data_IF_642731152077
#
_entry.id   IF_642731152077
#
_cell.length_a   1.000
_cell.length_b   1.000
_cell.length_c   1.000
_cell.angle_alpha   90.00
_cell.angle_beta   90.00
_cell.angle_gamma   90.00
#
_symmetry.space_group_name_H-M   'P 1'
#
loop_
_entity.id
_entity.type
_entity.pdbx_description
1 polymer ?
#
# COMPACT_ATOMS: atom_id res chain seq x y z
N UNK A 1 -50.90 1.70 61.70
CA UNK A 1 -50.10 1.35 60.78
C UNK A 1 -50.48 2.49 59.29
N UNK A 2 -49.01 3.23 59.43
CA UNK A 2 -49.32 4.09 57.84
C UNK A 2 -47.68 3.56 57.43
N UNK A 3 -48.04 3.37 56.14
CA UNK A 3 -46.88 2.67 55.14
C UNK A 3 -46.28 4.25 54.49
N UNK A 4 -45.43 4.63 54.68
CA UNK A 4 -44.96 5.99 53.57
C UNK A 4 -44.65 5.20 52.14
N UNK A 5 -45.24 6.28 51.23
CA UNK A 5 -44.95 5.81 50.06
C UNK A 5 -43.45 6.58 49.89
N UNK A 6 -42.79 6.14 48.95
CA UNK A 6 -41.58 6.50 48.47
C UNK A 6 -41.79 7.20 46.92
N UNK A 7 -41.86 8.39 46.91
CA UNK A 7 -42.00 9.26 45.66
C UNK A 7 -40.42 8.36 44.50
N UNK A 8 -40.28 7.55 44.15
CA UNK A 8 -39.31 7.85 43.15
C UNK A 8 -39.42 8.74 41.73
N UNK A 9 -38.20 9.99 42.47
CA UNK A 9 -37.44 10.39 41.54
C UNK A 9 -36.72 10.06 40.26
N UNK A 10 -37.49 9.56 39.57
CA UNK A 10 -36.69 9.51 38.32
C UNK A 10 -35.97 10.64 37.63
N UNK A 11 -34.78 10.47 38.09
CA UNK A 11 -33.61 11.34 37.45
C UNK A 11 -33.97 11.13 35.55
N UNK A 12 -34.73 12.07 34.98
CA UNK A 12 -34.51 11.86 33.47
C UNK A 12 -32.86 12.31 33.22
N UNK A 13 -32.23 11.64 32.86
CA UNK A 13 -30.97 11.35 32.31
C UNK A 13 -30.76 11.78 30.93
N UNK A 14 -31.27 12.96 30.61
CA UNK A 14 -31.17 13.75 29.72
C UNK A 14 -29.62 13.68 28.57
N UNK A 15 -29.33 12.61 28.42
CA UNK A 15 -28.26 12.03 27.26
C UNK A 15 -28.46 12.85 26.03
N UNK A 16 -28.13 14.46 26.38
CA UNK A 16 -27.34 14.97 24.81
C UNK A 16 -26.71 14.04 24.08
N UNK A 17 -26.82 13.34 23.63
CA UNK A 17 -26.07 12.85 22.45
C UNK A 17 -25.79 14.18 21.22
N UNK A 18 -24.93 15.14 21.86
CA UNK A 18 -24.42 16.09 20.51
C UNK A 18 -24.17 14.97 19.61
N UNK A 19 -24.98 15.73 18.69
CA UNK A 19 -24.76 15.25 16.75
C UNK A 19 -23.26 14.35 16.69
N UNK A 20 -22.60 13.61 17.25
CA UNK A 20 -21.69 13.09 16.60
C UNK A 20 -21.95 13.02 15.04
N UNK A 21 -21.48 13.64 13.96
CA UNK A 21 -21.20 13.71 12.85
C UNK A 21 -20.74 12.86 12.52
N UNK A 22 -21.21 11.42 11.53
CA UNK A 22 -20.84 10.07 11.28
C UNK A 22 -19.45 10.00 10.26
N UNK A 23 -18.60 9.21 10.24
CA UNK A 23 -17.21 9.41 10.54
C UNK A 23 -16.92 9.70 9.11
N UNK A 24 -17.90 8.98 7.65
CA UNK A 24 -17.84 9.51 6.53
C UNK A 24 -17.89 11.29 6.38
N UNK A 25 -18.67 11.89 6.94
CA UNK A 25 -18.82 13.30 6.83
C UNK A 25 -17.19 14.14 7.68
N UNK A 26 -16.66 13.33 8.32
CA UNK A 26 -15.40 13.34 8.85
C UNK A 26 -14.39 13.43 8.21
N UNK A 27 -13.95 12.49 7.84
CA UNK A 27 -12.60 12.02 6.62
C UNK A 27 -12.65 12.68 5.69
N UNK A 28 -13.69 13.24 5.25
CA UNK A 28 -13.56 14.16 3.42
C UNK A 28 -12.83 15.57 4.13
N UNK A 29 -11.84 15.25 3.21
CA UNK A 29 -10.92 16.25 2.89
C UNK A 29 -9.49 15.95 2.58
N UNK A 30 -8.80 17.10 2.65
CA UNK A 30 -7.08 16.81 2.64
C UNK A 30 -6.23 16.35 4.12
N UNK A 31 -6.06 15.33 3.98
CA UNK A 31 -5.10 15.24 5.52
C UNK A 31 -3.66 15.00 5.00
N UNK A 32 -2.89 14.97 5.92
CA UNK A 32 -1.58 15.20 6.09
C UNK A 32 -0.50 14.25 6.50
N UNK A 33 0.77 13.72 6.96
CA UNK A 33 1.11 12.84 7.50
C UNK A 33 2.25 11.65 7.22
N UNK A 34 2.47 10.97 7.54
CA UNK A 34 3.37 9.88 7.35
C UNK A 34 3.28 8.72 7.07
N UNK A 35 4.16 8.03 5.92
CA UNK A 35 4.05 7.08 5.68
C UNK A 35 5.32 6.21 5.65
N UNK A 36 5.34 4.99 6.80
CA UNK A 36 6.42 4.06 6.58
C UNK A 36 6.33 2.85 5.91
N UNK A 37 7.45 2.60 4.83
CA UNK A 37 7.17 1.10 4.18
C UNK A 37 7.78 0.58 5.08
N UNK A 38 8.28 -0.88 5.22
CA UNK A 38 8.91 -2.05 5.59
C UNK A 38 10.78 -1.51 4.71
N UNK A 39 11.17 -0.95 5.78
CA UNK A 39 12.68 -1.26 5.01
C UNK A 39 13.25 -0.17 4.28
N UNK A 40 12.29 1.14 4.47
CA UNK A 40 12.33 2.45 3.90
C UNK A 40 12.48 3.52 4.68
N UNK A 41 12.49 4.46 5.07
CA UNK A 41 12.45 6.04 5.92
C UNK A 41 11.13 6.20 5.73
N UNK A 42 10.77 7.20 6.63
CA UNK A 42 8.97 7.52 6.75
C UNK A 42 8.95 8.68 5.77
N UNK A 43 8.09 8.36 4.95
CA UNK A 43 8.09 10.09 4.27
C UNK A 43 6.69 10.40 4.22
N UNK A 44 7.03 11.60 3.84
CA UNK A 44 5.30 12.60 4.27
C UNK A 44 4.05 12.55 2.70
N UNK A 45 3.42 12.15 3.30
CA UNK A 45 2.13 11.41 2.16
C UNK A 45 0.87 12.54 2.46
N UNK A 46 0.49 13.16 1.43
CA UNK A 46 -0.63 13.63 1.16
C UNK A 46 -1.74 12.71 1.04
N UNK A 47 -2.75 12.74 1.69
CA UNK A 47 -4.12 12.03 1.21
C UNK A 47 -5.23 12.51 1.52
N UNK A 48 -6.10 12.82 -0.20
CA UNK A 48 -7.34 13.33 -0.32
C UNK A 48 -9.06 12.51 0.05
N UNK A 49 -9.13 12.46 0.53
CA UNK A 49 -10.86 11.59 0.51
C UNK A 49 -12.04 12.45 -0.03
N UNK A 50 -12.42 12.02 -1.08
CA UNK A 50 -13.56 12.73 -1.90
C UNK A 50 -15.10 11.95 -1.57
N UNK A 51 -16.34 12.81 -1.70
CA UNK A 51 -17.56 12.47 -1.04
C UNK A 51 -18.03 11.09 -1.84
N UNK A 52 -17.60 10.89 -3.03
CA UNK A 52 -17.66 9.90 -3.98
C UNK A 52 -17.59 8.62 -3.24
N UNK A 53 -16.76 8.01 -2.57
CA UNK A 53 -15.90 7.25 -1.71
C UNK A 53 -14.71 7.12 -2.81
N UNK A 54 -13.91 7.83 -3.48
CA UNK A 54 -12.88 8.06 -3.97
C UNK A 54 -11.44 8.20 -3.54
N UNK A 55 -10.48 8.45 -3.47
CA UNK A 55 -9.47 8.57 -2.61
C UNK A 55 -8.06 9.30 -3.53
N UNK A 56 -6.72 9.79 -2.97
CA UNK A 56 -5.89 9.96 -3.24
C UNK A 56 -4.92 9.82 -2.49
N UNK A 57 -3.68 9.16 -3.02
CA UNK A 57 -2.55 9.27 -1.66
C UNK A 57 -0.74 9.44 -2.39
N UNK A 58 -0.54 10.66 -2.04
CA UNK A 58 0.49 11.22 -2.77
C UNK A 58 1.52 11.34 -1.85
N UNK A 59 2.67 10.27 -1.94
CA UNK A 59 3.72 10.42 -0.95
C UNK A 59 5.13 11.59 -1.56
N UNK A 60 5.44 12.22 -1.11
CA UNK A 60 6.27 13.28 -1.22
C UNK A 60 7.13 12.86 -2.43
N UNK A 61 7.23 13.53 -3.74
CA UNK A 61 8.41 13.08 -4.94
C UNK A 61 7.63 12.30 -6.01
N UNK A 62 6.52 11.67 -5.71
CA UNK A 62 5.94 10.04 -5.79
C UNK A 62 5.16 10.78 -6.81
N UNK A 63 4.77 9.52 -7.56
CA UNK A 63 3.79 9.56 -8.81
C UNK A 63 2.50 9.04 -7.46
N UNK A 64 1.06 10.04 -7.67
CA UNK A 64 0.09 9.97 -7.00
C UNK A 64 -0.90 8.32 -7.15
N UNK A 65 -0.97 7.51 -6.05
CA UNK A 65 -2.03 6.85 -5.85
C UNK A 65 -3.41 7.35 -5.83
N UNK A 66 -4.06 6.18 -6.96
CA UNK A 66 -5.71 6.79 -6.81
C UNK A 66 -6.39 5.43 -6.48
N UNK A 67 -7.59 5.61 -5.29
CA UNK A 67 -8.29 4.38 -5.56
C UNK A 67 -9.86 4.61 -4.92
N UNK A 68 -10.75 3.81 -3.96
CA UNK A 68 -11.59 3.59 -4.00
C UNK A 68 -11.34 3.71 -2.05
N UNK A 69 -12.49 4.15 -1.16
CA UNK A 69 -12.38 3.71 -0.13
C UNK A 69 -13.55 3.78 0.69
N UNK A 70 -13.98 3.00 1.95
CA UNK A 70 -15.14 2.72 2.34
C UNK A 70 -15.32 2.78 3.69
N UNK A 71 -15.35 4.10 5.03
CA UNK A 71 -15.59 3.65 6.16
C UNK A 71 -16.82 3.87 6.78
N UNK A 72 -16.85 2.55 8.09
CA UNK A 72 -17.91 2.74 8.69
C UNK A 72 -18.56 3.51 9.66
N UNK A 73 -19.09 3.55 10.62
CA UNK A 73 -20.36 3.95 11.60
C UNK A 73 -19.01 3.80 13.05
N UNK A 74 -18.06 2.62 12.53
CA UNK A 74 -16.99 2.65 13.86
C UNK A 74 -16.28 3.36 13.71
N UNK A 75 -16.04 4.12 12.65
CA UNK A 75 -14.16 4.75 11.98
C UNK A 75 -13.63 3.55 11.45
N UNK A 76 -13.63 2.54 11.39
CA UNK A 76 -12.72 1.81 10.22
C UNK A 76 -12.70 2.40 9.00
N UNK A 77 -11.76 2.52 8.37
CA UNK A 77 -11.28 2.66 6.83
C UNK A 77 -10.55 1.43 6.16
N UNK A 78 -11.22 1.04 5.16
CA UNK A 78 -10.65 0.24 4.03
C UNK A 78 -10.72 0.88 2.70
N UNK A 79 -9.45 0.57 1.93
CA UNK A 79 -9.39 1.03 0.58
C UNK A 79 -8.58 0.28 -0.04
N UNK A 80 -8.94 0.64 -1.55
CA UNK A 80 -7.70 -0.32 -2.41
C UNK A 80 -7.57 1.03 -3.68
N UNK A 81 -5.85 0.73 -4.29
CA UNK A 81 -5.90 1.85 -4.88
C UNK A 81 -4.37 1.35 -5.99
N UNK A 82 -4.22 2.10 -6.50
CA UNK A 82 -3.35 1.54 -7.83
C UNK A 82 -2.37 2.81 -8.27
N UNK A 83 -1.38 2.94 -8.79
CA UNK A 83 -0.05 3.60 -9.33
C UNK A 83 -0.05 3.03 -10.26
N UNK A 84 -1.18 3.88 -11.87
CA UNK A 84 -1.15 3.23 -13.10
C UNK A 84 0.68 3.34 -13.61
N UNK A 85 1.01 3.89 -13.45
CA UNK A 85 2.58 4.28 -14.31
C UNK A 85 4.03 3.81 -13.63
N UNK A 86 3.55 2.96 -12.49
CA UNK A 86 4.40 2.33 -11.84
C UNK A 86 3.68 0.11 -11.71
N UNK A 87 3.02 0.12 -12.11
CA UNK A 87 1.95 -1.08 -12.17
C UNK A 87 1.51 -1.15 -10.28
N UNK A 88 1.90 -0.73 -9.89
CA UNK A 88 1.45 -1.12 -8.02
C UNK A 88 -0.02 -0.98 -7.85
N UNK A 89 -0.11 -2.10 -7.32
CA UNK A 89 -1.52 -1.83 -6.94
C UNK A 89 -1.78 -2.45 -5.60
N UNK A 90 -2.32 -1.77 -4.19
CA UNK A 90 -2.64 -1.74 -2.78
C UNK A 90 -3.54 -1.70 -2.19
N UNK A 91 -3.99 -2.09 -1.08
CA UNK A 91 -5.08 -2.10 -0.16
C UNK A 91 -4.15 -1.24 1.17
N UNK A 92 -4.96 -0.54 1.85
CA UNK A 92 -5.11 0.11 3.35
C UNK A 92 -6.39 -0.19 4.10
N UNK A 93 -6.10 -0.24 5.12
CA UNK A 93 -6.30 -0.42 6.45
C UNK A 93 -6.42 0.44 7.47
N UNK A 94 -7.48 0.88 8.26
CA UNK A 94 -7.13 2.36 9.00
C UNK A 94 -8.26 2.45 10.36
N UNK A 95 -8.04 3.16 10.99
CA UNK A 95 -8.94 3.70 11.82
C UNK A 95 -9.04 5.23 12.20
N UNK A 96 -10.15 5.81 12.21
CA UNK A 96 -9.99 6.94 12.49
C UNK A 96 -10.47 7.63 14.03
N UNK A 97 -9.81 7.89 14.34
CA UNK A 97 -10.02 8.36 15.90
C UNK A 97 -9.75 10.36 15.77
N UNK A 98 -11.14 10.67 16.89
CA UNK A 98 -11.02 11.73 16.64
C UNK A 98 -10.57 12.37 14.97
N UNK A 99 -9.70 12.89 14.87
CA UNK A 99 -9.25 13.72 13.86
C UNK A 99 -7.93 13.37 13.59
N UNK A 100 -7.55 12.12 13.60
CA UNK A 100 -6.13 11.11 12.90
C UNK A 100 -6.14 9.81 12.52
N UNK A 101 -6.47 9.19 11.34
CA UNK A 101 -6.51 8.05 10.94
C UNK A 101 -5.04 7.66 11.20
N UNK A 102 -4.83 6.27 11.36
CA UNK A 102 -4.16 5.25 11.71
C UNK A 102 -4.11 4.12 10.74
N UNK A 103 -3.48 3.41 10.33
CA UNK A 103 -3.65 2.45 9.17
C UNK A 103 -2.15 1.50 9.01
N UNK A 104 -2.62 0.27 8.19
CA UNK A 104 -1.49 -0.11 7.56
C UNK A 104 -1.80 0.09 6.20
N UNK A 105 -0.64 -0.74 5.15
CA UNK A 105 -0.71 -0.67 3.79
C UNK A 105 -0.20 -1.59 3.21
N UNK A 106 -0.95 -2.04 2.43
CA UNK A 106 0.20 -3.50 1.47
C UNK A 106 -0.15 -3.31 0.22
N UNK A 107 1.38 -3.40 -0.06
CA UNK A 107 1.10 -2.55 -1.26
C UNK A 107 2.16 -4.09 -2.55
N UNK A 108 1.22 -4.73 -3.84
CA UNK A 108 2.12 -5.38 -4.84
C UNK A 108 3.17 -5.03 -5.82
N UNK A 109 4.19 -5.02 -5.68
CA UNK A 109 4.91 -4.50 -6.89
C UNK A 109 5.71 -5.42 -7.81
N UNK A 110 5.16 -5.60 -9.05
CA UNK A 110 5.94 -6.21 -9.92
C UNK A 110 6.99 -5.89 -10.31
N UNK A 111 8.50 -6.37 -9.92
CA UNK A 111 9.51 -6.52 -10.74
C UNK A 111 10.17 -7.62 -11.27
N UNK A 112 10.65 -6.59 -12.23
CA UNK A 112 11.30 -7.12 -13.77
C UNK A 112 12.79 -7.49 -13.56
N UNK A 113 13.18 -8.95 -13.33
CA UNK A 113 14.26 -9.65 -12.67
C UNK A 113 14.89 -9.62 -14.05
N UNK A 114 16.30 -9.48 -14.32
CA UNK A 114 16.70 -9.81 -15.50
C UNK A 114 17.54 -11.45 -15.46
N UNK A 115 16.76 -12.36 -16.48
CA UNK A 115 17.38 -13.69 -16.07
C UNK A 115 18.81 -13.59 -16.14
N UNK A 116 19.93 -13.58 -15.39
CA UNK A 116 21.43 -14.28 -15.22
C UNK A 116 21.56 -14.99 -15.83
N UNK A 117 21.16 -16.18 -16.93
CA UNK A 117 22.07 -17.14 -17.18
C UNK A 117 23.33 -17.73 -15.99
N UNK A 118 23.05 -18.41 -15.45
CA UNK A 118 23.68 -19.01 -14.72
C UNK A 118 24.80 -19.72 -15.37
N UNK A 119 25.85 -19.34 -14.90
CA UNK A 119 27.67 -19.58 -15.87
C UNK A 119 27.69 -21.09 -15.73
N UNK A 120 27.73 -21.45 -16.77
CA UNK A 120 28.17 -23.39 -17.21
C UNK A 120 29.28 -23.84 -16.39
N UNK A 121 28.94 -24.69 -15.56
CA UNK A 121 29.94 -25.68 -15.81
C UNK A 121 31.05 -25.60 -14.21
N UNK A 122 30.69 -26.82 -13.35
CA UNK A 122 31.93 -27.71 -12.58
C UNK A 122 33.19 -28.11 -13.61
N UNK A 123 34.68 -27.43 -13.04
CA UNK A 123 35.79 -27.66 -13.38
C UNK A 123 35.77 -29.32 -13.69
N UNK A 124 36.47 -29.53 -14.85
CA UNK A 124 36.86 -30.56 -15.35
C UNK A 124 38.06 -30.83 -16.09
N UNK A 125 39.32 -30.98 -16.35
CA UNK A 125 40.95 -31.50 -16.86
C UNK A 125 40.90 -30.78 -18.33
N UNK A 126 42.32 -30.68 -17.66
CA UNK A 126 43.43 -30.36 -18.60
C UNK A 126 43.63 -31.43 -19.83
N UNK A 127 43.84 -30.64 -20.74
CA UNK A 127 45.02 -31.51 -22.29
C UNK A 127 45.26 -30.09 -23.05
N UNK A 128 46.84 -30.18 -23.43
CA UNK A 128 47.40 -29.11 -24.26
C UNK A 128 47.30 -29.50 -25.56
N UNK A 129 47.30 -28.40 -26.47
CA UNK A 129 46.74 -27.93 -27.88
C UNK A 129 48.14 -28.57 -28.85
N UNK A 130 46.71 -28.55 -30.19
CA UNK A 130 47.73 -27.95 -31.71
C UNK A 130 46.23 -28.12 -32.86
N UNK A 131 45.90 -27.39 -33.00
CA UNK A 131 45.74 -27.02 -34.99
C UNK A 131 45.26 -26.33 -35.25
N UNK A 132 45.59 -25.40 -35.63
CA UNK A 132 44.10 -24.48 -36.86
C UNK A 132 43.50 -24.95 -37.94
N UNK A 133 42.65 -24.47 -37.99
CA UNK A 133 42.02 -24.84 -39.18
C UNK A 133 41.09 -24.00 -39.36
N UNK A 134 40.72 -23.14 -40.45
CA UNK A 134 39.72 -22.02 -40.91
C UNK A 134 38.39 -21.88 -41.17
N UNK A 135 37.89 -21.38 -39.92
CA UNK A 135 36.23 -21.55 -40.05
C UNK A 135 35.50 -20.52 -40.29
N UNK A 136 34.65 -20.19 -41.15
CA UNK A 136 34.32 -19.25 -41.95
C UNK A 136 33.22 -18.01 -41.38
N UNK A 137 33.13 -16.85 -41.76
CA UNK A 137 32.31 -15.49 -40.61
C UNK A 137 31.19 -16.20 -40.34
N UNK A 138 30.71 -16.23 -38.87
CA UNK A 138 29.32 -16.67 -38.36
C UNK A 138 28.18 -15.81 -39.15
N UNK A 139 27.27 -16.13 -39.89
CA UNK A 139 26.05 -15.34 -40.30
C UNK A 139 25.57 -14.92 -38.83
N UNK A 140 24.58 -13.80 -38.66
CA UNK A 140 23.41 -13.14 -38.18
C UNK A 140 23.66 -13.36 -36.29
N UNK A 141 24.50 -12.06 -35.44
CA UNK A 141 24.17 -12.13 -34.05
C UNK A 141 22.80 -11.62 -34.30
N UNK A 142 21.37 -12.52 -34.29
CA UNK A 142 20.51 -12.46 -33.65
C UNK A 142 20.66 -12.37 -32.20
N UNK A 143 20.43 -11.30 -31.99
CA UNK A 143 20.14 -10.51 -30.45
C UNK A 143 19.73 -11.13 -29.76
N UNK A 144 20.21 -12.46 -28.74
CA UNK A 144 19.64 -13.00 -27.34
C UNK A 144 18.48 -11.49 -26.54
N UNK A 145 17.57 -11.70 -27.08
CA UNK A 145 16.58 -10.96 -25.96
C UNK A 145 16.58 -11.72 -24.38
N UNK A 146 17.31 -10.79 -23.43
CA UNK A 146 17.29 -11.46 -22.59
C UNK A 146 15.87 -11.61 -22.00
N UNK A 147 15.39 -13.25 -21.47
CA UNK A 147 14.29 -13.47 -21.00
C UNK A 147 14.00 -12.84 -19.55
N UNK A 148 13.09 -12.03 -19.50
CA UNK A 148 13.13 -11.16 -18.16
C UNK A 148 11.77 -11.69 -16.92
N UNK A 149 12.12 -12.24 -15.93
CA UNK A 149 11.34 -13.07 -15.40
C UNK A 149 10.54 -11.76 -14.47
N UNK A 150 9.28 -11.93 -14.06
CA UNK A 150 8.52 -10.60 -13.59
C UNK A 150 8.06 -11.87 -11.97
N UNK A 151 8.66 -10.65 -11.00
CA UNK A 151 8.69 -11.23 -9.87
C UNK A 151 7.75 -10.36 -8.60
N UNK A 152 6.82 -10.89 -8.19
CA UNK A 152 5.58 -10.12 -7.47
C UNK A 152 6.23 -10.02 -6.29
N UNK A 153 6.37 -8.86 -6.14
CA UNK A 153 6.63 -8.46 -4.10
C UNK A 153 5.50 -7.60 -3.39
N UNK A 154 5.67 -7.76 -2.51
CA UNK A 154 4.76 -7.36 -1.49
C UNK A 154 5.56 -6.73 -0.31
N UNK A 155 5.25 -5.28 -0.56
CA UNK A 155 5.71 -4.11 0.58
C UNK A 155 4.83 -3.49 1.77
N UNK A 156 5.00 -3.72 2.73
CA UNK A 156 4.20 -3.50 3.90
C UNK A 156 4.75 -1.89 4.47
N UNK A 157 3.39 -1.43 5.13
CA UNK A 157 3.93 -0.46 5.92
C UNK A 157 2.69 0.17 6.39
N UNK A 158 3.09 1.03 7.20
CA UNK A 158 2.09 1.85 8.32
C UNK A 158 2.02 3.74 8.19
N UNK A 159 0.65 4.18 8.07
CA UNK A 159 0.82 5.43 8.01
C UNK A 159 0.15 6.17 9.11
N UNK A 160 -0.09 7.40 9.43
CA UNK A 160 -0.66 8.44 10.56
C UNK A 160 -0.64 9.54 9.69
N UNK A 161 -2.16 10.04 9.64
CA UNK A 161 -2.59 11.55 9.04
C UNK A 161 -3.67 12.02 9.85
N UNK A 162 -3.49 13.49 9.44
CA UNK A 162 -4.02 14.59 10.57
C UNK A 162 -4.58 15.60 9.65
#
# INVERSE_FOLDING_TARGET
MKKAAILLLGVALVLSFGCAKKPAEVIIGVWTGTLTLEGEEAQNIVMEFMEDGNFTLTPEGDVPAKGTYEIDDQGNLTGEFTVEEEEIAGKMTGLLEKETIKGEIEMTVKVEVPVTEEEVAPEGEEVAPEKVEEAAPPEGEEEAVPEVKVEEKIVKGTFEVT
#
